data_IF_255088604403
#
_entry.id   IF_255088604403
#
_cell.length_a   1.000
_cell.length_b   1.000
_cell.length_c   1.000
_cell.angle_alpha   90.00
_cell.angle_beta   90.00
_cell.angle_gamma   90.00
#
_symmetry.space_group_name_H-M   'P 1'
#
loop_
_entity.id
_entity.type
_entity.pdbx_description
1 polymer ?
#
# COMPACT_ATOMS: atom_id res chain seq x y z
N UNK A 1 -0.64 35.99 43.08
CA UNK A 1 -1.04 36.31 41.44
C UNK A 1 -0.10 35.70 40.59
N UNK A 2 0.15 34.18 39.88
CA UNK A 2 0.22 34.38 38.58
C UNK A 2 -0.16 33.47 37.44
N UNK A 3 -1.08 33.99 36.90
CA UNK A 3 -1.69 32.80 35.60
C UNK A 3 -1.06 33.58 34.94
N UNK A 4 -1.32 32.05 33.80
CA UNK A 4 -0.86 32.61 32.47
C UNK A 4 0.74 31.74 32.12
N UNK A 5 1.13 30.77 31.51
CA UNK A 5 1.81 30.38 30.35
C UNK A 5 1.47 28.75 29.70
N UNK A 6 0.04 29.00 28.80
CA UNK A 6 -0.39 28.22 27.99
C UNK A 6 -1.24 28.39 27.51
N UNK A 7 -1.01 29.71 26.57
CA UNK A 7 -2.38 30.37 25.46
C UNK A 7 -2.78 29.40 24.46
N UNK A 8 -2.31 28.32 24.39
CA UNK A 8 -2.49 27.90 23.49
C UNK A 8 -3.91 26.48 23.53
N UNK A 9 -4.43 26.43 22.47
CA UNK A 9 -5.78 25.24 23.09
C UNK A 9 -5.47 23.82 23.17
N UNK A 10 -5.48 22.97 23.86
CA UNK A 10 -5.16 21.58 23.90
C UNK A 10 -6.36 20.60 23.98
N UNK A 11 -5.87 19.47 23.17
CA UNK A 11 -6.26 18.26 22.90
C UNK A 11 -5.66 16.83 23.40
N UNK A 12 -6.82 16.36 24.11
CA UNK A 12 -6.45 14.49 24.31
C UNK A 12 -6.54 14.11 23.31
N UNK A 13 -5.61 12.66 23.25
CA UNK A 13 -5.30 11.91 22.35
C UNK A 13 -6.41 11.46 21.35
N UNK A 14 -7.08 11.36 21.85
CA UNK A 14 -8.62 11.45 20.98
C UNK A 14 -8.82 12.00 19.79
N UNK A 15 -9.71 13.39 20.87
CA UNK A 15 -9.31 14.78 20.10
C UNK A 15 -8.79 14.50 19.17
N UNK A 16 -7.47 14.70 19.08
CA UNK A 16 -6.51 15.08 17.89
C UNK A 16 -6.89 13.89 17.00
N UNK A 17 -6.99 12.55 17.27
CA UNK A 17 -7.25 11.31 16.05
C UNK A 17 -8.28 11.75 15.28
N UNK A 18 -9.59 12.18 16.01
CA UNK A 18 -11.08 12.41 15.45
C UNK A 18 -10.48 13.67 14.47
N UNK A 19 -10.18 15.00 14.93
CA UNK A 19 -9.54 15.86 14.04
C UNK A 19 -8.83 15.55 12.97
N UNK A 20 -7.78 14.37 12.85
CA UNK A 20 -6.47 14.27 12.10
C UNK A 20 -7.72 12.75 10.96
N UNK A 21 -8.48 11.90 11.59
CA UNK A 21 -9.22 10.89 10.45
C UNK A 21 -8.19 9.94 10.27
N UNK A 22 -7.42 9.86 11.73
CA UNK A 22 -6.62 8.72 12.09
C UNK A 22 -6.84 7.95 13.54
N UNK A 23 -5.96 6.49 13.41
CA UNK A 23 -6.43 5.89 14.76
C UNK A 23 -6.15 6.52 16.15
N UNK A 24 -6.28 6.16 17.04
CA UNK A 24 -5.32 6.60 18.58
C UNK A 24 -4.05 6.07 18.35
N UNK A 25 -3.99 5.50 18.43
CA UNK A 25 -2.30 4.44 17.94
C UNK A 25 -1.59 5.32 17.51
N UNK A 26 -1.74 5.77 16.26
CA UNK A 26 -1.16 6.61 14.77
C UNK A 26 -0.75 8.12 15.54
N UNK A 27 -1.90 8.73 16.34
CA UNK A 27 -1.43 9.76 17.12
C UNK A 27 -0.57 9.72 17.87
N UNK A 28 -0.28 7.92 18.86
CA UNK A 28 0.29 8.30 19.87
C UNK A 28 1.69 7.97 19.46
N UNK A 29 2.28 7.59 18.16
CA UNK A 29 3.16 7.08 17.57
C UNK A 29 3.55 8.29 16.59
N UNK A 30 2.58 9.37 16.43
CA UNK A 30 3.34 10.48 15.71
C UNK A 30 3.95 11.72 16.96
N UNK A 31 3.21 11.61 18.17
CA UNK A 31 3.91 12.25 18.92
C UNK A 31 4.98 11.80 19.82
N UNK A 32 5.13 9.75 20.03
CA UNK A 32 6.52 9.55 20.09
C UNK A 32 7.68 9.98 19.50
N UNK A 33 7.45 10.08 17.81
CA UNK A 33 8.35 10.69 16.59
C UNK A 33 8.87 11.99 16.93
N UNK A 34 7.67 12.99 17.62
CA UNK A 34 8.08 14.01 17.35
C UNK A 34 7.14 15.06 16.11
N UNK A 35 6.26 14.16 15.58
CA UNK A 35 5.60 14.77 14.47
C UNK A 35 4.21 15.53 15.04
N UNK A 36 4.04 15.29 16.39
CA UNK A 36 2.73 15.71 17.05
C UNK A 36 3.99 16.37 18.69
N UNK A 37 3.58 17.45 18.82
CA UNK A 37 3.85 17.95 20.18
C UNK A 37 2.86 17.95 21.11
N UNK A 38 3.61 17.37 22.20
CA UNK A 38 2.54 16.69 23.23
C UNK A 38 3.24 16.97 24.78
N UNK A 39 2.71 17.06 25.65
CA UNK A 39 2.87 16.74 27.00
C UNK A 39 2.01 16.17 27.65
N UNK A 40 2.99 15.62 28.83
CA UNK A 40 1.74 14.67 29.63
C UNK A 40 1.41 15.53 30.93
N UNK A 41 0.15 15.87 31.46
CA UNK A 41 -0.25 16.05 32.96
C UNK A 41 0.51 15.39 33.60
N UNK A 42 0.23 15.84 35.03
CA UNK A 42 0.83 15.54 36.30
C UNK A 42 -0.33 13.77 36.76
N UNK A 43 -1.46 13.95 36.05
CA UNK A 43 -2.14 12.56 35.84
C UNK A 43 -1.98 11.41 34.92
N UNK A 44 -0.43 11.76 34.11
CA UNK A 44 -0.03 10.54 33.11
C UNK A 44 -0.85 10.82 31.77
N UNK A 45 -1.79 11.58 31.51
CA UNK A 45 -2.49 11.94 29.91
C UNK A 45 -1.68 12.65 29.38
N UNK A 46 -1.59 12.17 27.94
CA UNK A 46 -1.52 13.00 26.93
C UNK A 46 -1.98 14.23 26.90
N UNK A 47 -1.73 15.35 26.46
CA UNK A 47 -2.49 16.73 25.68
C UNK A 47 -1.24 17.19 24.57
N UNK A 48 -1.75 16.69 23.31
CA UNK A 48 -1.22 17.29 22.35
C UNK A 48 -1.57 18.90 21.90
N UNK A 49 -1.13 20.01 21.23
CA UNK A 49 -1.05 21.09 21.14
C UNK A 49 -2.39 21.30 19.87
N UNK A 50 -2.75 22.21 19.81
CA UNK A 50 -3.79 21.82 18.88
C UNK A 50 -2.93 23.04 17.58
N UNK A 51 -2.10 23.61 17.33
CA UNK A 51 -1.29 24.03 16.72
C UNK A 51 -0.39 22.85 15.94
N UNK A 52 -0.27 21.98 16.98
CA UNK A 52 0.94 20.58 16.06
C UNK A 52 -0.45 19.78 15.56
N UNK A 53 -1.59 19.59 15.62
CA UNK A 53 -2.68 18.81 14.68
C UNK A 53 -3.05 19.90 13.83
N UNK A 54 -3.04 21.35 13.95
CA UNK A 54 -3.64 21.70 12.89
C UNK A 54 -2.04 22.18 11.38
N UNK A 55 -1.22 22.31 12.10
CA UNK A 55 0.32 21.92 11.36
C UNK A 55 0.05 20.62 10.31
N UNK A 56 -0.16 19.76 11.14
CA UNK A 56 -0.19 18.32 10.53
C UNK A 56 -1.50 18.34 9.43
N UNK A 57 -2.46 18.42 10.13
CA UNK A 57 -3.86 18.85 8.95
C UNK A 57 -3.50 20.02 8.00
N UNK A 58 -2.19 21.09 7.98
CA UNK A 58 -2.40 21.61 6.98
C UNK A 58 -0.56 21.29 5.72
N UNK A 59 -0.62 20.33 6.34
CA UNK A 59 1.01 19.31 5.84
C UNK A 59 0.04 18.30 5.25
N UNK A 60 -1.29 17.67 6.11
CA UNK A 60 -1.86 16.58 4.86
C UNK A 60 -2.82 17.30 3.95
N UNK A 61 -3.22 18.37 4.17
CA UNK A 61 -4.11 18.96 3.00
C UNK A 61 -2.95 19.54 1.83
N UNK A 62 -1.87 19.65 1.98
CA UNK A 62 -1.16 19.87 1.35
C UNK A 62 -0.04 18.55 0.80
N UNK A 63 -0.51 17.79 1.64
CA UNK A 63 0.06 16.62 0.89
C UNK A 63 -1.99 15.73 0.13
N UNK A 64 -1.48 15.58 -1.16
CA UNK A 64 -2.73 14.76 -1.81
C UNK A 64 -3.30 13.92 -0.78
N UNK A 65 -4.48 13.75 -0.37
CA UNK A 65 -5.17 12.68 -0.23
C UNK A 65 -4.60 11.60 -1.26
N UNK A 66 -4.09 10.33 -1.10
CA UNK A 66 -3.01 9.73 -2.21
C UNK A 66 -4.43 8.88 -2.65
N UNK A 67 -4.95 8.96 -3.54
CA UNK A 67 -6.26 8.87 -4.02
C UNK A 67 -5.73 7.67 -5.16
N UNK A 68 -4.08 7.11 -5.19
CA UNK A 68 -3.31 6.53 -6.11
C UNK A 68 -3.84 5.07 -5.46
N UNK A 69 -3.79 4.33 -6.55
CA UNK A 69 -4.11 2.84 -6.58
C UNK A 69 -2.65 2.20 -5.99
N UNK A 70 -2.55 1.77 -5.05
CA UNK A 70 -1.51 0.85 -4.80
C UNK A 70 -1.38 -0.63 -5.35
N UNK A 71 -0.27 -0.22 -6.40
CA UNK A 71 0.25 -1.84 -6.85
C UNK A 71 1.67 -2.18 -6.66
N UNK A 72 1.64 -3.15 -6.18
CA UNK A 72 2.75 -4.44 -5.86
C UNK A 72 3.04 -5.11 -7.29
N UNK A 73 4.37 -4.73 -7.49
CA UNK A 73 5.14 -5.56 -8.63
C UNK A 73 6.21 -6.89 -7.48
N UNK A 74 5.83 -8.06 -8.16
CA UNK A 74 6.88 -8.88 -7.61
C UNK A 74 7.35 -9.71 -9.15
N UNK A 75 8.59 -9.78 -9.07
CA UNK A 75 9.17 -10.14 -10.35
C UNK A 75 11.20 -10.31 -9.87
N UNK A 76 11.12 -11.46 -9.89
CA UNK A 76 12.60 -11.74 -9.12
C UNK A 76 14.08 -10.83 -10.19
N UNK A 77 13.70 -11.13 -11.61
CA UNK A 77 14.51 -10.35 -12.44
C UNK A 77 14.81 -8.99 -12.42
N UNK A 78 15.79 -8.70 -11.82
CA UNK A 78 15.81 -7.21 -11.23
C UNK A 78 16.24 -6.21 -12.44
N UNK A 79 16.13 -6.69 -13.87
CA UNK A 79 16.12 -5.40 -14.75
C UNK A 79 14.60 -5.81 -15.43
N UNK A 80 13.89 -6.47 -15.20
CA UNK A 80 12.46 -7.07 -15.93
C UNK A 80 12.37 -5.90 -15.03
N UNK A 81 12.00 -6.25 -13.60
CA UNK A 81 11.05 -5.31 -12.23
C UNK A 81 11.69 -3.84 -12.50
N UNK A 82 12.78 -3.23 -12.53
CA UNK A 82 12.94 -1.96 -13.40
C UNK A 82 12.15 -1.53 -14.43
N UNK A 83 12.44 -1.83 -15.44
CA UNK A 83 11.77 -2.19 -16.72
C UNK A 83 10.44 -1.94 -16.66
N UNK A 84 9.53 -2.60 -15.94
CA UNK A 84 7.92 -2.61 -15.59
C UNK A 84 7.69 -1.15 -14.51
N UNK A 85 8.96 -0.87 -13.20
CA UNK A 85 8.60 0.37 -13.00
C UNK A 85 8.71 1.36 -13.53
N UNK A 86 9.52 1.17 -14.29
CA UNK A 86 10.19 2.60 -15.25
C UNK A 86 8.70 3.07 -16.13
N UNK A 87 8.25 1.76 -16.22
CA UNK A 87 7.46 2.10 -17.13
C UNK A 87 5.57 2.20 -17.14
N UNK A 88 5.30 2.02 -15.78
CA UNK A 88 4.39 2.18 -14.73
C UNK A 88 4.19 3.22 -14.71
N UNK A 89 5.54 3.94 -13.58
CA UNK A 89 5.87 4.95 -13.18
C UNK A 89 5.74 6.46 -14.42
N UNK A 90 5.66 6.24 -15.33
CA UNK A 90 5.71 7.43 -16.46
C UNK A 90 4.46 7.35 -17.10
N UNK A 91 3.30 6.49 -16.61
CA UNK A 91 2.27 6.82 -17.09
C UNK A 91 1.72 7.34 -16.38
N UNK A 92 0.90 8.34 -16.72
CA UNK A 92 -0.37 9.46 -15.77
C UNK A 92 -1.27 9.24 -15.22
N UNK A 93 -1.30 7.80 -14.53
CA UNK A 93 -2.51 7.15 -13.81
C UNK A 93 -2.09 7.32 -12.55
N UNK A 94 -2.87 7.22 -11.50
CA UNK A 94 -3.05 7.55 -10.24
C UNK A 94 -2.65 6.60 -9.34
N UNK A 95 -1.37 5.99 -9.08
CA UNK A 95 -0.94 4.72 -9.05
C UNK A 95 0.53 4.99 -7.90
N UNK A 96 0.54 4.31 -7.07
CA UNK A 96 1.47 3.95 -6.03
C UNK A 96 2.24 2.52 -6.41
N UNK A 97 3.40 2.86 -7.19
CA UNK A 97 3.92 1.66 -7.44
C UNK A 97 5.05 0.87 -5.48
N UNK A 98 5.12 -0.28 -5.86
CA UNK A 98 5.76 -0.80 -5.03
C UNK A 98 6.47 -2.15 -5.31
N UNK A 99 7.76 -2.63 -5.80
CA UNK A 99 8.09 -3.62 -6.07
C UNK A 99 9.02 -4.98 -4.83
N UNK A 100 9.02 -5.92 -5.19
CA UNK A 100 9.77 -7.27 -4.55
C UNK A 100 10.06 -8.33 -5.28
N UNK A 101 11.43 -8.40 -4.99
CA UNK A 101 11.93 -9.93 -5.82
C UNK A 101 11.45 -11.20 -5.56
N UNK A 102 10.90 -11.43 -4.80
CA UNK A 102 10.30 -13.18 -4.40
C UNK A 102 8.48 -12.92 -3.83
N UNK A 103 8.00 -14.11 -3.51
CA UNK A 103 6.75 -14.13 -3.16
C UNK A 103 6.75 -14.37 -1.39
N UNK A 104 7.65 -14.46 -0.66
CA UNK A 104 8.18 -14.09 0.84
C UNK A 104 7.76 -12.64 0.95
N UNK A 105 8.17 -12.31 -0.01
CA UNK A 105 8.84 -10.33 0.30
C UNK A 105 7.33 -10.26 -0.17
N UNK A 106 6.61 -10.42 -1.38
CA UNK A 106 5.45 -10.00 -1.51
C UNK A 106 4.34 -10.59 -0.29
N UNK A 107 4.11 -11.85 -0.20
CA UNK A 107 3.24 -11.81 1.25
C UNK A 107 3.74 -10.55 2.11
N UNK A 108 4.60 -10.51 2.98
CA UNK A 108 4.83 -9.59 3.94
C UNK A 108 4.28 -8.18 3.58
N UNK A 109 4.74 -7.74 2.06
CA UNK A 109 4.34 -6.26 1.77
C UNK A 109 2.87 -6.36 1.57
N UNK A 110 1.94 -7.29 1.38
CA UNK A 110 0.58 -7.40 1.34
C UNK A 110 -0.04 -6.92 2.48
N UNK A 111 0.56 -7.80 3.30
CA UNK A 111 0.38 -7.55 4.56
C UNK A 111 0.44 -6.01 5.69
N UNK A 112 1.38 -5.81 5.05
CA UNK A 112 2.03 -4.55 5.72
C UNK A 112 1.33 -3.04 4.87
N UNK A 113 0.98 -3.07 3.41
CA UNK A 113 0.90 -1.70 3.04
C UNK A 113 -0.09 -1.72 2.16
N UNK A 114 -0.99 -3.07 2.10
CA UNK A 114 -2.22 -3.43 1.60
C UNK A 114 -2.41 -2.94 0.14
N UNK A 115 -1.97 -2.96 -0.46
CA UNK A 115 -2.39 -2.74 -2.05
C UNK A 115 -3.44 -3.56 -2.77
N UNK A 116 -3.97 -2.83 -3.68
CA UNK A 116 -5.61 -2.98 -4.17
C UNK A 116 -5.26 -3.94 -5.40
N UNK A 117 -3.53 -3.76 -6.46
CA UNK A 117 -3.51 -4.51 -7.26
C UNK A 117 -2.23 -5.51 -6.84
N UNK A 118 -2.17 -6.77 -7.29
CA UNK A 118 -0.57 -7.16 -7.26
C UNK A 118 -0.56 -7.49 -8.67
N UNK A 119 0.93 -7.60 -9.50
CA UNK A 119 1.40 -7.78 -10.82
C UNK A 119 2.61 -8.46 -10.08
N UNK A 120 2.64 -9.93 -10.86
CA UNK A 120 2.76 -10.74 -10.35
C UNK A 120 3.32 -12.26 -11.67
N UNK A 121 5.37 -12.16 -11.39
CA UNK A 121 5.54 -13.90 -12.29
C UNK A 121 5.08 -14.80 -11.26
N UNK A 122 4.88 -15.62 -12.26
CA UNK A 122 4.54 -17.63 -11.34
C UNK A 122 6.36 -17.96 -11.46
N UNK A 123 7.25 -17.38 -12.20
CA UNK A 123 8.84 -18.14 -11.38
C UNK A 123 9.75 -17.02 -10.73
N UNK A 124 9.33 -17.52 -9.50
CA UNK A 124 10.08 -16.68 -8.24
C UNK A 124 10.97 -17.58 -7.74
N UNK A 125 12.04 -17.45 -6.77
CA UNK A 125 12.28 -18.37 -6.14
C UNK A 125 12.33 -18.33 -4.45
N UNK A 126 11.97 -19.05 -4.01
CA UNK A 126 12.09 -19.59 -2.55
C UNK A 126 10.60 -20.00 -2.26
N UNK A 127 9.70 -18.40 -2.78
CA UNK A 127 8.38 -18.75 -2.72
C UNK A 127 7.96 -18.38 -4.06
N UNK A 128 7.21 -19.21 -4.94
CA UNK A 128 6.68 -19.77 -6.48
C UNK A 128 5.61 -18.34 -6.27
N UNK A 129 5.15 -17.72 -7.69
CA UNK A 129 3.45 -17.25 -7.67
C UNK A 129 2.67 -17.40 -7.70
N UNK A 130 3.13 -19.54 -7.55
CA UNK A 130 1.34 -20.06 -7.46
C UNK A 130 0.86 -20.06 -6.36
N UNK A 131 2.42 -20.19 -5.58
CA UNK A 131 1.67 -20.53 -4.06
C UNK A 131 1.49 -19.28 -3.31
N UNK A 132 2.03 -18.12 -3.77
CA UNK A 132 1.67 -16.49 -3.37
C UNK A 132 0.47 -16.19 -3.61
N UNK A 133 -0.24 -16.88 -4.55
CA UNK A 133 -1.62 -16.52 -5.01
C UNK A 133 -2.72 -17.40 -3.84
N UNK A 134 -2.14 -18.55 -3.96
CA UNK A 134 -2.84 -19.13 -2.98
C UNK A 134 -3.07 -18.65 -1.97
N UNK A 135 -2.02 -18.71 -1.09
CA UNK A 135 -2.18 -18.40 0.41
C UNK A 135 -2.68 -16.79 0.35
N UNK A 136 -2.91 -15.81 -0.90
CA UNK A 136 -3.68 -15.11 -0.42
C UNK A 136 -4.83 -15.33 -0.93
N UNK A 137 -5.67 -16.00 -1.66
CA UNK A 137 -7.15 -16.56 -1.78
C UNK A 137 -7.39 -17.45 -0.33
N UNK A 138 -6.89 -17.80 0.35
CA UNK A 138 -7.24 -18.73 1.29
C UNK A 138 -7.57 -17.39 2.59
N UNK A 139 -7.51 -16.31 2.49
CA UNK A 139 -8.10 -15.20 3.34
C UNK A 139 -8.48 -14.16 2.58
N UNK A 140 -9.82 -14.08 3.49
CA UNK A 140 -11.01 -13.08 3.23
C UNK A 140 -11.09 -11.58 2.97
N UNK A 141 -9.13 -10.87 3.60
CA UNK A 141 -8.98 -9.74 3.65
C UNK A 141 -8.58 -9.42 2.55
N UNK A 142 -8.11 -10.48 1.16
CA UNK A 142 -7.63 -10.08 0.02
C UNK A 142 -8.43 -10.69 -1.01
N UNK A 143 -9.60 -10.76 -0.63
CA UNK A 143 -10.75 -11.06 -1.64
C UNK A 143 -11.27 -10.34 -2.72
N UNK A 144 -11.01 -8.97 -2.38
CA UNK A 144 -10.97 -7.66 -3.36
C UNK A 144 -9.91 -7.65 -3.87
N UNK A 145 -8.58 -7.87 -3.63
CA UNK A 145 -7.44 -7.39 -4.56
C UNK A 145 -7.16 -8.02 -5.97
N UNK A 146 -6.95 -7.61 -6.94
CA UNK A 146 -6.80 -7.48 -8.21
C UNK A 146 -5.76 -8.32 -8.59
N UNK A 147 -5.55 -9.28 -9.22
CA UNK A 147 -4.34 -10.28 -9.49
C UNK A 147 -4.13 -10.34 -11.01
N UNK A 148 -3.09 -9.71 -11.48
CA UNK A 148 -2.16 -9.68 -13.04
C UNK A 148 -0.96 -10.79 -12.72
N UNK A 149 -1.50 -11.41 -13.33
CA UNK A 149 0.01 -12.45 -13.80
C UNK A 149 0.65 -12.10 -15.12
N UNK A 150 2.01 -12.37 -15.02
CA UNK A 150 2.55 -11.79 -16.38
C UNK A 150 3.68 -12.68 -15.69
N UNK A 151 3.64 -13.96 -17.20
CA UNK A 151 4.81 -15.03 -16.93
C UNK A 151 5.15 -15.43 -18.68
N UNK A 152 6.04 -16.18 -18.68
CA UNK A 152 6.34 -16.48 -19.69
C UNK A 152 6.15 -18.37 -19.96
N UNK A 153 5.45 -18.77 -18.73
CA UNK A 153 4.77 -20.50 -18.52
C UNK A 153 3.95 -20.58 -19.45
N UNK A 154 3.54 -21.58 -20.20
CA UNK A 154 2.63 -22.16 -20.82
C UNK A 154 1.52 -22.69 -20.11
N UNK A 155 0.41 -22.85 -21.31
CA UNK A 155 -0.68 -23.60 -20.21
C UNK A 155 -0.50 -24.75 -19.93
N UNK A 156 -0.01 -25.32 -20.07
CA UNK A 156 0.28 -26.71 -19.63
C UNK A 156 1.58 -26.79 -18.22
N UNK A 157 2.33 -26.14 -18.33
CA UNK A 157 3.13 -25.42 -17.32
C UNK A 157 2.78 -24.69 -15.73
N UNK A 158 1.48 -23.99 -16.52
CA UNK A 158 0.67 -23.15 -15.09
C UNK A 158 -0.63 -24.65 -14.84
N UNK A 159 -0.99 -25.03 -15.85
CA UNK A 159 -1.78 -26.42 -15.57
C UNK A 159 -1.01 -27.61 -13.90
N UNK A 160 0.22 -27.89 -14.91
CA UNK A 160 1.29 -28.62 -14.09
C UNK A 160 1.58 -27.77 -12.48
N UNK A 161 1.48 -26.82 -12.57
CA UNK A 161 1.89 -25.90 -11.16
C UNK A 161 0.22 -26.14 -10.48
N UNK A 162 -0.79 -26.69 -11.10
CA UNK A 162 -1.91 -26.49 -10.29
C UNK A 162 -2.79 -25.25 -10.45
N UNK A 163 -2.99 -25.03 -12.14
CA UNK A 163 -3.61 -23.82 -12.10
C UNK A 163 -3.14 -22.45 -11.78
N UNK A 164 -4.64 -21.14 -12.20
CA UNK A 164 -4.68 -19.93 -11.39
C UNK A 164 -6.45 -20.32 -11.35
N UNK A 165 -6.83 -19.37 -10.22
CA UNK A 165 -7.76 -19.29 -10.03
C UNK A 165 -8.65 -18.21 -10.83
N UNK A 166 -9.80 -18.28 -11.18
CA UNK A 166 -10.36 -17.79 -12.35
C UNK A 166 -10.53 -16.16 -11.70
N UNK A 167 -10.29 -15.44 -10.44
CA UNK A 167 -10.28 -14.14 -10.42
C UNK A 167 -8.82 -13.42 -10.87
N UNK A 168 -8.26 -14.65 -11.24
CA UNK A 168 -7.01 -13.92 -11.92
C UNK A 168 -6.40 -13.89 -13.23
N UNK A 169 -5.74 -12.62 -13.53
CA UNK A 169 -5.73 -12.04 -15.06
C UNK A 169 -4.55 -12.42 -15.06
N UNK A 170 -4.42 -13.39 -16.51
CA UNK A 170 -2.89 -14.19 -17.12
C UNK A 170 -2.62 -13.32 -18.33
N UNK A 171 -1.43 -12.77 -18.76
CA UNK A 171 -0.67 -11.53 -19.11
C UNK A 171 0.70 -12.64 -19.78
N UNK A 172 1.14 -12.93 -20.68
CA UNK A 172 2.25 -13.76 -21.32
C UNK A 172 3.03 -12.76 -21.97
N UNK A 173 4.51 -13.36 -21.31
CA UNK A 173 5.96 -12.66 -21.94
C UNK A 173 6.06 -13.49 -23.63
N UNK A 174 6.59 -12.71 -24.17
CA UNK A 174 7.23 -11.01 -23.98
C UNK A 174 5.24 -10.59 -24.35
N UNK A 175 5.11 -9.20 -23.29
CA UNK A 175 4.05 -8.22 -23.18
C UNK A 175 4.11 -7.23 -24.31
N UNK A 176 3.23 -6.55 -24.44
CA UNK A 176 3.38 -5.22 -25.13
C UNK A 176 2.73 -4.03 -23.57
N UNK A 177 3.94 -3.18 -23.27
CA UNK A 177 3.48 -2.36 -22.05
C UNK A 177 1.91 -1.34 -22.60
N UNK A 178 1.44 -1.43 -23.24
CA UNK A 178 0.56 -0.72 -23.94
C UNK A 178 -0.94 -1.40 -23.21
N UNK A 179 -0.40 -2.65 -23.40
CA UNK A 179 -1.67 -3.65 -23.40
C UNK A 179 -1.85 -4.12 -21.78
N UNK A 180 -0.37 -4.03 -20.75
CA UNK A 180 -0.82 -3.85 -19.60
C UNK A 180 -1.58 -2.27 -19.06
N UNK A 181 -0.84 -1.48 -19.52
CA UNK A 181 -1.53 -0.31 -19.55
C UNK A 181 -3.02 -0.19 -19.32
N UNK A 182 -3.76 -0.75 -20.79
CA UNK A 182 -4.93 -0.91 -20.93
C UNK A 182 -5.56 -1.91 -20.11
N UNK A 183 -5.00 -2.69 -19.15
CA UNK A 183 -5.35 -3.57 -18.44
C UNK A 183 -5.72 -2.76 -17.11
N UNK A 184 -4.92 -2.19 -16.44
CA UNK A 184 -4.54 -1.38 -15.51
C UNK A 184 -5.63 -0.44 -15.37
N UNK A 185 -5.82 0.78 -16.46
CA UNK A 185 -6.61 1.40 -16.66
C UNK A 185 -8.41 1.53 -16.56
N UNK A 186 -8.68 -0.28 -16.86
CA UNK A 186 -9.82 -1.19 -16.66
C UNK A 186 -10.18 -1.39 -15.04
N UNK A 187 -8.88 -1.79 -14.44
CA UNK A 187 -8.90 -2.17 -13.20
C UNK A 187 -8.91 -1.02 -11.91
N UNK A 188 -8.47 0.41 -12.84
CA UNK A 188 -8.76 1.50 -11.82
C UNK A 188 -9.98 2.35 -11.67
N UNK A 189 -10.70 1.87 -13.20
CA UNK A 189 -12.32 2.50 -13.04
C UNK A 189 -12.92 0.81 -12.36
N UNK A 190 -12.43 0.11 -11.87
CA UNK A 190 -13.47 -0.71 -10.64
C UNK A 190 -13.05 -0.52 -9.29
N UNK A 191 -12.40 -0.52 -9.31
CA UNK A 191 -11.46 -0.09 -7.51
C UNK A 191 -12.31 1.45 -7.44
N UNK A 192 -13.12 2.30 -8.41
CA UNK A 192 -13.68 3.64 -7.93
C UNK A 192 -15.36 3.51 -7.42
#
# INVERSE_FOLDING_TARGET
>A
MNKSKHTEPLLSTQQAADLLGVSLRTVQLWVEKGALDAWKTPGGHRRVTQSSVERLLLKNQTQPVDNSVRILLAEDDELLKQLYSLQIESWDLPISLQSVTNGIAGLLKIGEWAPQILISDLQMPELDGFQMIRELKLSPRHENMKIIVVTALTDAEIAAGGGLPESVQLMRKPLLFSDLKDRLEKLLQELR
#
